data_IF_263177522631
#
_entry.id   IF_263177522631
#
_cell.length_a   1.000
_cell.length_b   1.000
_cell.length_c   1.000
_cell.angle_alpha   90.00
_cell.angle_beta   90.00
_cell.angle_gamma   90.00
#
_symmetry.space_group_name_H-M   'P 1'
#
loop_
_entity.id
_entity.type
_entity.pdbx_description
1 polymer ?
#
# COMPACT_ATOMS: atom_id res chain seq x y z
N UNK A 1 6.44 -22.36 -9.09
CA UNK A 1 6.56 -23.55 -8.13
C UNK A 1 7.65 -23.73 -7.67
N UNK A 2 7.77 -23.67 -6.60
CA UNK A 2 9.18 -23.70 -5.56
C UNK A 2 9.44 -25.33 -5.71
N UNK A 3 9.87 -26.00 -6.39
CA UNK A 3 9.84 -27.38 -5.91
C UNK A 3 11.98 -27.33 -5.64
N UNK A 4 12.36 -28.18 -4.39
CA UNK A 4 13.12 -28.44 -3.78
C UNK A 4 14.36 -27.64 -2.97
N UNK A 5 13.76 -26.26 -2.71
CA UNK A 5 14.17 -25.67 -1.49
C UNK A 5 13.31 -25.54 -0.50
N UNK A 6 14.38 -25.71 0.88
CA UNK A 6 13.06 -25.82 2.13
C UNK A 6 13.02 -24.06 2.64
N UNK A 7 11.84 -24.08 2.69
CA UNK A 7 11.54 -22.55 2.40
C UNK A 7 11.22 -22.29 3.55
N UNK A 8 12.74 -21.88 4.54
CA UNK A 8 12.07 -21.02 5.41
C UNK A 8 11.78 -19.79 5.78
N UNK A 9 10.76 -19.84 5.27
CA UNK A 9 9.28 -18.47 5.91
C UNK A 9 8.26 -18.49 6.73
N UNK A 10 8.13 -17.29 7.02
CA UNK A 10 7.56 -16.90 8.52
C UNK A 10 5.85 -17.51 7.84
N UNK A 11 5.79 -17.16 6.46
CA UNK A 11 3.94 -16.61 6.03
C UNK A 11 3.69 -17.85 4.99
N UNK A 12 4.64 -18.19 4.14
CA UNK A 12 4.30 -19.65 3.26
C UNK A 12 4.39 -20.73 4.30
N UNK A 13 2.92 -21.31 4.10
CA UNK A 13 2.64 -22.97 4.76
C UNK A 13 2.87 -22.53 6.52
N UNK A 14 2.74 -21.49 7.11
CA UNK A 14 2.08 -21.42 8.33
C UNK A 14 1.64 -20.40 8.82
N UNK A 15 0.98 -20.11 10.06
CA UNK A 15 -0.29 -19.27 10.35
C UNK A 15 0.29 -18.14 10.63
N UNK A 16 0.25 -17.12 9.81
CA UNK A 16 0.47 -15.57 9.66
C UNK A 16 -0.57 -14.75 10.11
N UNK A 17 -0.67 -13.97 11.04
CA UNK A 17 -1.83 -12.97 11.38
C UNK A 17 -1.33 -11.52 11.29
N UNK A 18 -2.38 -10.60 10.75
CA UNK A 18 -1.89 -9.09 10.92
C UNK A 18 -3.33 -7.96 11.14
N UNK A 19 -3.07 -7.55 12.50
CA UNK A 19 -3.88 -7.11 13.21
C UNK A 19 -4.19 -5.76 12.95
N UNK A 20 -5.25 -4.87 12.97
CA UNK A 20 -5.89 -4.03 12.46
C UNK A 20 -4.92 -2.76 14.16
N UNK A 21 -4.41 -1.68 13.24
CA UNK A 21 -3.12 -0.95 14.06
C UNK A 21 -2.22 -0.68 14.67
N UNK A 22 -2.01 -2.21 13.98
CA UNK A 22 -0.37 -3.04 14.14
C UNK A 22 0.43 -2.27 12.98
N UNK A 23 1.50 -2.51 12.59
CA UNK A 23 2.78 -1.63 11.99
C UNK A 23 4.01 -3.12 11.51
N UNK A 24 3.73 -3.86 10.41
CA UNK A 24 5.04 -5.43 9.68
C UNK A 24 5.62 -4.77 9.02
N UNK A 25 6.85 -5.23 8.92
CA UNK A 25 7.76 -5.53 7.78
C UNK A 25 7.37 -7.19 6.93
N UNK A 26 7.13 -7.08 5.85
CA UNK A 26 7.22 -8.73 5.25
C UNK A 26 8.78 -8.71 4.39
N UNK A 27 9.62 -8.79 5.16
CA UNK A 27 11.21 -8.93 3.96
C UNK A 27 11.40 -10.04 3.24
N UNK A 28 11.63 -10.12 2.23
CA UNK A 28 11.69 -10.83 0.95
C UNK A 28 13.14 -10.29 0.35
N UNK A 29 13.90 -11.33 0.22
CA UNK A 29 14.84 -11.55 -1.27
C UNK A 29 14.30 -11.35 -2.54
N UNK A 30 14.59 -11.18 -3.57
CA UNK A 30 14.30 -10.59 -5.04
C UNK A 30 14.22 -12.15 -5.01
N UNK A 31 12.64 -12.30 -6.06
CA UNK A 31 12.10 -13.18 -6.49
C UNK A 31 11.55 -14.23 -5.69
N UNK A 32 11.86 -14.11 -4.32
CA UNK A 32 11.10 -14.56 -3.01
C UNK A 32 9.68 -15.13 -2.78
N UNK A 33 8.78 -14.08 -3.75
CA UNK A 33 7.68 -14.14 -3.44
C UNK A 33 6.72 -13.06 -3.25
N UNK A 34 7.00 -12.03 -3.14
CA UNK A 34 6.76 -10.90 -2.39
C UNK A 34 5.42 -10.22 -3.09
N UNK A 35 5.58 -10.04 -4.83
CA UNK A 35 4.42 -9.61 -5.86
C UNK A 35 3.90 -10.81 -5.47
N UNK A 36 3.95 -12.18 -4.89
CA UNK A 36 2.51 -12.80 -4.88
C UNK A 36 1.91 -12.75 -3.92
N UNK A 37 2.56 -12.62 -2.30
CA UNK A 37 2.27 -12.54 -1.01
C UNK A 37 1.12 -10.71 -1.78
N UNK A 38 1.50 -10.16 -2.41
CA UNK A 38 0.42 -9.05 -2.40
C UNK A 38 -0.32 -9.29 -3.41
N UNK A 39 -0.54 -9.78 -4.17
CA UNK A 39 -1.45 -10.43 -5.11
C UNK A 39 -2.62 -11.43 -4.81
N UNK A 40 -2.03 -12.59 -3.74
CA UNK A 40 -2.78 -13.25 -2.73
C UNK A 40 -3.83 -12.01 -1.72
N UNK A 41 -3.37 -10.93 -1.22
CA UNK A 41 -3.85 -10.17 -0.20
C UNK A 41 -4.72 -9.64 -1.41
N UNK A 42 -4.84 -9.49 -2.41
CA UNK A 42 -5.57 -7.72 -3.10
C UNK A 42 -6.57 -9.16 -4.03
N UNK A 43 -6.14 -10.36 -4.07
CA UNK A 43 -7.52 -11.34 -4.63
C UNK A 43 -7.15 -10.88 -6.22
N UNK A 44 -5.96 -11.10 -6.78
CA UNK A 44 -5.17 -10.72 -7.90
C UNK A 44 -5.07 -12.09 -8.28
N UNK A 45 -5.00 -12.84 -7.59
CA UNK A 45 -4.56 -14.68 -7.63
C UNK A 45 -5.41 -15.50 -6.70
N UNK A 46 -5.56 -16.94 -7.10
CA UNK A 46 -6.43 -17.62 -6.05
C UNK A 46 -5.72 -19.50 -6.13
N UNK A 47 -4.42 -19.06 -7.02
CA UNK A 47 -3.99 -20.32 -7.18
C UNK A 47 -2.93 -20.85 -5.95
N UNK A 48 -3.67 -21.04 -4.38
CA UNK A 48 -2.81 -21.00 -3.45
C UNK A 48 -3.17 -22.53 -2.89
N UNK A 49 -2.63 -23.02 -2.04
CA UNK A 49 -3.38 -24.23 -0.50
C UNK A 49 -3.39 -23.63 0.52
N UNK A 50 -4.24 -24.05 1.36
CA UNK A 50 -4.33 -22.69 2.64
C UNK A 50 -5.65 -22.25 2.83
N UNK A 51 -5.95 -21.58 3.60
CA UNK A 51 -6.45 -20.76 3.68
C UNK A 51 -6.30 -18.80 3.89
N UNK A 52 -6.59 -18.10 3.47
CA UNK A 52 -6.68 -16.49 3.85
C UNK A 52 -7.65 -16.00 3.73
N UNK A 53 -8.43 -15.62 5.08
CA UNK A 53 -9.10 -14.67 5.78
C UNK A 53 -8.78 -13.28 6.14
N UNK A 54 -10.21 -12.48 5.50
CA UNK A 54 -10.03 -11.08 6.03
C UNK A 54 -11.44 -10.85 7.27
N UNK A 55 -11.02 -10.55 7.95
CA UNK A 55 -12.38 -10.36 9.18
C UNK A 55 -13.30 -11.54 9.43
N UNK A 56 -12.48 -12.91 9.55
CA UNK A 56 -12.65 -13.97 9.56
C UNK A 56 -13.44 -15.03 8.49
N UNK A 57 -13.52 -13.83 7.24
CA UNK A 57 -14.27 -14.49 6.38
C UNK A 57 -13.09 -14.97 5.21
N UNK A 58 -13.01 -16.27 4.68
CA UNK A 58 -12.47 -16.85 3.78
C UNK A 58 -12.46 -16.32 2.18
N UNK A 59 -11.54 -15.56 1.49
CA UNK A 59 -11.40 -14.60 0.86
C UNK A 59 -11.63 -15.33 -0.43
N UNK A 60 -11.29 -16.73 -0.96
CA UNK A 60 -11.99 -17.88 -1.88
C UNK A 60 -13.21 -17.45 -1.89
N UNK A 61 -14.24 -16.90 -1.25
CA UNK A 61 -15.72 -16.91 -1.34
C UNK A 61 -15.98 -15.84 -1.74
N UNK A 62 -15.23 -14.78 -1.99
CA UNK A 62 -15.32 -13.57 -2.30
C UNK A 62 -16.06 -13.19 -3.97
N UNK A 63 -17.27 -12.94 -3.81
CA UNK A 63 -17.29 -12.85 -5.68
C UNK A 63 -16.77 -11.23 -5.83
N UNK A 64 -16.89 -10.99 -7.30
CA UNK A 64 -16.48 -9.94 -7.99
C UNK A 64 -16.68 -8.87 -7.62
N UNK A 65 -18.21 -8.78 -6.97
CA UNK A 65 -18.39 -7.03 -6.51
C UNK A 65 -18.30 -7.75 -4.94
N UNK A 66 -17.77 -8.48 -4.07
CA UNK A 66 -17.39 -8.32 -2.84
C UNK A 66 -15.72 -7.52 -3.10
N UNK A 67 -15.17 -8.29 -3.92
CA UNK A 67 -13.38 -7.93 -4.15
C UNK A 67 -13.54 -6.57 -5.08
N UNK A 68 -14.64 -5.98 -5.05
CA UNK A 68 -14.53 -4.83 -5.65
C UNK A 68 -14.84 -3.69 -4.28
N UNK A 69 -16.07 -3.95 -3.53
CA UNK A 69 -16.07 -3.29 -2.21
C UNK A 69 -14.53 -3.48 -1.16
N UNK A 70 -13.68 -4.29 -1.42
CA UNK A 70 -12.55 -4.52 -0.20
C UNK A 70 -12.24 -3.47 -0.78
N UNK A 71 -11.73 -3.86 -2.31
CA UNK A 71 -9.80 -2.47 -2.65
C UNK A 71 -10.72 -1.11 -2.61
N UNK A 72 -12.05 -1.05 -2.59
CA UNK A 72 -12.73 0.64 -2.68
C UNK A 72 -12.30 1.26 -1.22
N UNK A 73 -12.63 0.00 -0.30
CA UNK A 73 -13.45 0.51 1.45
C UNK A 73 -12.13 0.20 2.38
N UNK A 74 -11.50 -0.87 2.14
CA UNK A 74 -11.05 -1.37 3.30
C UNK A 74 -9.26 -2.11 3.19
N UNK A 75 -9.29 -1.96 1.52
CA UNK A 75 -7.82 -2.72 1.42
C UNK A 75 -6.98 -0.99 0.28
N UNK A 76 -6.24 -0.51 0.76
CA UNK A 76 -5.71 0.77 0.18
C UNK A 76 -3.70 -0.11 -0.36
N UNK A 77 -3.34 0.67 -1.78
CA UNK A 77 -1.99 -0.35 -1.97
C UNK A 77 -1.54 0.56 -2.38
N UNK A 78 -0.11 0.76 -2.09
CA UNK A 78 0.79 1.78 -2.64
C UNK A 78 1.38 0.55 -3.58
N UNK A 79 1.55 0.67 -5.01
CA UNK A 79 2.29 -0.26 -6.04
C UNK A 79 3.32 0.26 -6.05
N UNK A 80 4.66 -0.65 -6.19
CA UNK A 80 5.77 -0.46 -6.38
C UNK A 80 6.29 0.21 -7.41
N UNK A 81 5.47 -0.50 -8.68
CA UNK A 81 5.58 0.67 -9.94
C UNK A 81 4.41 1.59 -10.17
N UNK A 82 4.16 2.17 -8.92
CA UNK A 82 2.93 3.57 -8.86
C UNK A 82 1.93 3.43 -9.50
N UNK A 83 1.77 2.83 -10.12
CA UNK A 83 0.12 3.01 -11.46
C UNK A 83 -0.49 3.98 -11.85
N UNK A 84 0.37 5.29 -11.92
CA UNK A 84 0.08 6.34 -12.23
C UNK A 84 -0.33 6.81 -13.26
N UNK A 85 -1.56 7.53 -13.86
CA UNK A 85 -2.21 8.07 -15.34
C UNK A 85 -1.02 8.81 -15.62
N UNK A 86 -0.21 8.96 -16.99
CA UNK A 86 1.14 10.04 -16.98
C UNK A 86 1.02 11.02 -17.61
N UNK A 87 -0.68 11.21 -18.13
CA UNK A 87 -1.30 11.91 -19.05
C UNK A 87 -2.11 12.81 -17.95
N UNK A 88 -2.27 12.70 -16.79
CA UNK A 88 -3.35 13.37 -16.21
C UNK A 88 -2.36 13.91 -14.88
N UNK A 89 -2.75 15.15 -14.43
CA UNK A 89 -2.20 15.70 -13.14
C UNK A 89 -2.08 15.09 -12.24
N UNK A 90 -1.13 15.04 -11.35
CA UNK A 90 -0.47 15.00 -10.15
C UNK A 90 -2.45 14.81 -9.47
N UNK A 91 -3.06 16.34 -9.08
CA UNK A 91 -4.12 16.12 -8.27
C UNK A 91 -5.27 15.24 -8.95
N UNK A 92 -5.31 15.23 -10.34
CA UNK A 92 -6.58 14.33 -11.20
C UNK A 92 -6.32 12.87 -10.64
N UNK A 93 -4.98 12.25 -10.51
CA UNK A 93 -4.63 10.86 -10.40
C UNK A 93 -5.00 10.50 -9.10
N UNK A 94 -5.62 11.47 -8.27
CA UNK A 94 -5.57 11.38 -6.51
C UNK A 94 -6.93 11.70 -6.84
N UNK A 95 -7.81 12.24 -7.45
CA UNK A 95 -9.24 12.38 -7.00
C UNK A 95 -10.11 11.81 -8.20
N UNK A 96 -9.95 10.78 -8.87
CA UNK A 96 -9.81 9.71 -9.97
C UNK A 96 -10.38 8.27 -8.51
N UNK A 97 -8.82 8.35 -7.74
CA UNK A 97 -9.05 7.24 -6.13
C UNK A 97 -10.32 8.05 -5.35
N UNK A 98 -10.46 9.39 -4.93
CA UNK A 98 -11.12 9.77 -4.00
C UNK A 98 -12.66 9.85 -4.24
N UNK A 99 -12.76 9.69 -5.65
CA UNK A 99 -14.46 10.08 -6.06
C UNK A 99 -15.03 8.91 -6.17
N UNK A 100 -14.17 7.60 -6.13
CA UNK A 100 -14.47 6.19 -5.76
C UNK A 100 -15.39 5.89 -4.32
N UNK A 101 -14.82 6.39 -4.07
CA UNK A 101 -15.22 6.40 -2.26
C UNK A 101 -16.17 7.63 -1.42
N UNK A 102 -16.23 8.56 -2.23
CA UNK A 102 -17.17 9.68 -1.75
C UNK A 102 -18.31 9.22 -1.04
N UNK A 103 -18.82 8.18 -0.87
CA UNK A 103 -19.99 8.20 -0.27
C UNK A 103 -19.47 7.95 1.30
N UNK A 104 -18.20 7.29 1.64
CA UNK A 104 -17.83 6.90 2.68
C UNK A 104 -17.04 7.91 3.60
N UNK A 105 -15.81 8.46 3.15
CA UNK A 105 -15.09 9.49 3.70
C UNK A 105 -14.44 9.81 2.68
N UNK A 106 -14.22 11.36 2.63
CA UNK A 106 -13.80 12.31 1.09
C UNK A 106 -12.97 13.20 1.94
N UNK A 107 -11.74 13.32 1.58
CA UNK A 107 -10.57 14.16 1.73
C UNK A 107 -11.20 15.63 0.95
N UNK A 108 -11.20 16.48 1.66
CA UNK A 108 -10.80 18.12 1.34
C UNK A 108 -10.18 18.21 0.16
N UNK A 109 -10.05 18.93 -0.76
CA UNK A 109 -9.11 19.46 -1.21
C UNK A 109 -7.78 20.37 -0.85
N UNK A 110 -8.10 20.89 0.35
CA UNK A 110 -7.46 21.46 1.73
C UNK A 110 -6.13 20.70 2.12
N UNK A 111 -7.10 19.34 2.58
CA UNK A 111 -5.92 17.89 3.56
C UNK A 111 -4.86 17.69 2.33
N UNK A 112 -5.99 17.73 0.98
CA UNK A 112 -4.68 16.59 -0.11
C UNK A 112 -3.59 17.79 -0.08
N UNK A 113 -3.82 18.86 -0.56
CA UNK A 113 -3.07 20.22 -0.78
C UNK A 113 -1.86 19.88 0.37
N UNK A 114 -2.13 20.00 1.46
CA UNK A 114 -1.56 19.80 2.85
C UNK A 114 -0.42 18.74 2.63
N UNK A 115 -0.98 17.72 2.18
CA UNK A 115 0.15 16.37 2.09
C UNK A 115 1.00 16.79 1.08
N UNK A 116 0.82 17.30 -0.28
CA UNK A 116 1.63 18.34 -1.24
C UNK A 116 2.54 19.13 -0.43
N UNK A 117 2.09 19.82 0.37
CA UNK A 117 3.21 20.76 1.11
C UNK A 117 4.04 20.36 1.98
N UNK A 118 3.32 19.40 2.54
CA UNK A 118 3.94 18.54 3.70
C UNK A 118 5.40 17.63 2.73
N UNK A 119 5.21 16.94 1.73
CA UNK A 119 5.99 15.96 0.86
C UNK A 119 6.74 17.17 0.06
N UNK A 120 6.59 18.09 0.30
CA UNK A 120 7.82 19.53 -0.35
C UNK A 120 7.31 19.38 -1.83
N UNK A 121 6.36 19.00 -2.65
CA UNK A 121 5.94 19.24 -3.88
C UNK A 121 4.86 20.02 -4.04
N UNK A 122 4.40 21.35 -3.53
CA UNK A 122 3.20 21.94 -3.62
C UNK A 122 3.25 22.55 -5.16
N UNK A 123 4.50 22.86 -5.64
CA UNK A 123 3.92 23.18 -7.08
C UNK A 123 4.26 22.37 -8.23
N UNK A 124 4.13 21.10 -7.60
CA UNK A 124 3.56 19.63 -8.36
C UNK A 124 2.04 19.17 -8.60
N UNK A 125 1.64 19.51 -7.88
CA UNK A 125 -0.24 19.58 -7.95
C UNK A 125 -0.81 19.54 -9.42
N UNK A 126 -0.63 20.75 -10.17
CA UNK A 126 -1.32 20.60 -11.78
C UNK A 126 -0.45 19.99 -12.77
N UNK A 127 0.85 19.44 -12.25
CA UNK A 127 1.55 18.95 -13.00
C UNK A 127 1.13 17.23 -13.64
N UNK A 128 0.98 17.60 -14.73
CA UNK A 128 1.36 15.88 -15.86
C UNK A 128 2.38 15.10 -14.97
N UNK A 129 1.79 14.00 -14.56
CA UNK A 129 2.71 12.76 -14.20
C UNK A 129 4.06 12.44 -14.72
N UNK A 130 3.30 12.49 -16.23
CA UNK A 130 4.64 11.89 -17.28
C UNK A 130 6.05 13.11 -17.14
N UNK A 131 5.64 14.49 -16.42
CA UNK A 131 7.02 15.13 -16.76
C UNK A 131 7.70 15.26 -14.85
N UNK A 132 6.86 14.69 -14.46
CA UNK A 132 7.53 14.36 -12.86
C UNK A 132 8.68 13.52 -12.73
N UNK A 133 9.64 13.96 -11.54
CA UNK A 133 10.58 12.64 -11.53
C UNK A 133 9.70 11.31 -10.57
N UNK A 134 10.99 10.53 -11.06
CA UNK A 134 10.26 9.07 -10.21
C UNK A 134 9.78 9.40 -8.63
N UNK A 135 10.90 9.98 -7.90
CA UNK A 135 10.51 10.25 -6.16
C UNK A 135 9.54 11.11 -5.86
N UNK A 136 9.12 12.33 -7.25
CA UNK A 136 7.96 13.39 -7.00
C UNK A 136 6.66 11.72 -7.45
N UNK A 137 6.59 11.23 -8.42
CA UNK A 137 5.73 10.39 -8.36
C UNK A 137 5.44 9.35 -8.02
N UNK A 138 5.70 9.33 -6.88
CA UNK A 138 5.72 8.49 -5.60
C UNK A 138 5.28 8.79 -4.60
N UNK A 139 5.77 10.13 -4.20
CA UNK A 139 5.02 10.76 -3.17
C UNK A 139 3.79 11.04 -3.32
N UNK A 140 3.19 11.08 -4.94
CA UNK A 140 2.09 11.21 -5.69
C UNK A 140 1.22 10.08 -5.38
N UNK A 141 1.33 9.01 -5.49
CA UNK A 141 0.93 7.66 -5.49
C UNK A 141 0.62 7.20 -3.84
N UNK A 142 1.82 7.90 -3.37
CA UNK A 142 1.33 7.83 -1.93
C UNK A 142 0.35 8.38 -1.24
N UNK A 143 0.06 9.92 -1.84
CA UNK A 143 -1.40 10.60 -1.69
C UNK A 143 -2.27 9.79 -1.99
N UNK A 144 -2.34 9.28 -3.47
CA UNK A 144 -3.22 8.68 -4.04
C UNK A 144 -3.73 7.31 -3.23
N UNK A 145 -2.62 6.38 -2.55
CA UNK A 145 -3.13 5.49 -1.61
C UNK A 145 -3.79 6.16 -0.14
N UNK A 146 -3.22 7.04 0.42
CA UNK A 146 -4.13 7.96 1.27
C UNK A 146 -5.45 8.17 1.33
N UNK A 147 -6.03 8.72 0.48
CA UNK A 147 -7.29 9.60 -0.46
C UNK A 147 -8.73 8.21 -0.49
N UNK A 148 -8.24 7.27 0.74
CA UNK A 148 -9.48 6.04 0.43
C UNK A 148 -9.78 5.76 1.93
N UNK A 149 -10.64 5.53 2.36
CA UNK A 149 -10.67 4.63 3.68
C UNK A 149 -9.95 3.18 3.65
N UNK A 150 -9.87 2.85 4.60
CA UNK A 150 -8.64 1.40 4.70
C UNK A 150 -8.58 1.03 5.85
N UNK A 151 -8.76 -0.89 6.25
CA UNK A 151 -8.61 -1.26 7.27
C UNK A 151 -7.11 -2.06 7.31
N UNK A 152 -6.88 -2.33 5.92
CA UNK A 152 -5.16 -2.46 5.78
C UNK A 152 -4.99 -1.67 4.58
N UNK A 153 -3.45 -0.94 4.87
CA UNK A 153 -2.39 -0.42 3.87
C UNK A 153 -1.56 -1.39 3.82
N UNK A 154 -1.67 -1.73 2.31
CA UNK A 154 -0.16 -2.69 1.70
C UNK A 154 0.44 -1.82 0.98
N UNK A 155 2.06 -1.28 1.22
CA UNK A 155 3.06 -0.55 0.83
C UNK A 155 4.03 -1.32 0.18
N UNK A 156 3.98 -1.25 -1.08
CA UNK A 156 5.22 -2.13 -1.80
C UNK A 156 6.31 -1.53 -2.54
N UNK A 157 7.79 -1.49 -1.46
CA UNK A 157 8.83 -1.01 -1.67
C UNK A 157 8.92 0.84 -1.46
N UNK A 158 8.46 1.08 -0.65
CA UNK A 158 7.83 2.56 -0.89
C UNK A 158 9.06 3.37 -1.00
N UNK A 159 10.12 3.28 -0.34
CA UNK A 159 11.47 4.18 -0.58
C UNK A 159 12.59 3.24 -1.29
N UNK A 160 12.26 2.88 -2.50
CA UNK A 160 13.28 2.48 -3.67
C UNK A 160 14.15 3.54 -4.19
N UNK A 161 13.63 4.70 -3.89
CA UNK A 161 14.05 5.72 -5.07
C UNK A 161 14.00 7.11 -4.39
N UNK A 162 14.02 7.55 -2.55
CA UNK A 162 13.86 8.52 -1.98
C UNK A 162 15.47 8.75 -0.81
N UNK A 163 15.59 9.98 -1.01
CA UNK A 163 16.47 10.23 -0.26
C UNK A 163 15.98 9.90 1.67
N UNK A 164 16.44 9.86 2.66
CA UNK A 164 16.22 9.58 3.62
C UNK A 164 15.17 10.51 4.55
N UNK A 165 15.47 12.03 3.97
CA UNK A 165 14.21 13.05 4.65
C UNK A 165 12.81 12.69 3.99
N UNK A 166 12.78 12.42 3.08
CA UNK A 166 11.44 12.18 2.20
C UNK A 166 10.70 11.01 2.48
N UNK A 167 11.87 10.09 2.74
CA UNK A 167 11.31 8.37 3.47
C UNK A 167 10.89 9.07 4.93
N UNK A 168 11.16 9.89 5.58
CA UNK A 168 10.65 10.07 7.27
C UNK A 168 9.79 11.07 7.07
N UNK A 169 9.11 11.64 6.13
CA UNK A 169 7.93 12.83 5.71
C UNK A 169 6.76 11.78 5.16
N UNK A 170 7.25 10.98 4.39
CA UNK A 170 6.29 10.05 3.83
C UNK A 170 6.08 9.18 4.91
N UNK A 171 6.67 8.57 5.89
CA UNK A 171 6.18 7.86 6.80
C UNK A 171 5.50 8.12 7.64
N UNK A 172 5.86 9.45 8.17
CA UNK A 172 5.27 10.44 9.20
C UNK A 172 3.74 10.49 8.81
N UNK A 173 3.37 10.72 7.41
CA UNK A 173 2.20 11.30 7.07
C UNK A 173 1.09 10.01 7.01
N UNK A 174 1.77 8.30 6.10
CA UNK A 174 1.25 7.23 6.17
C UNK A 174 1.06 6.61 7.84
N UNK A 175 1.47 6.96 8.63
CA UNK A 175 1.63 6.77 10.28
C UNK A 175 0.21 7.18 10.75
N UNK A 176 0.15 8.23 10.87
CA UNK A 176 -0.52 9.57 10.75
C UNK A 176 -2.24 9.01 10.54
N UNK A 177 -2.14 8.70 9.27
CA UNK A 177 -3.54 8.23 8.16
C UNK A 177 -3.81 6.88 8.75
N UNK A 178 -2.87 6.08 8.82
CA UNK A 178 -2.94 4.91 9.57
C UNK A 178 -3.39 4.48 10.97
N UNK A 179 -2.81 5.30 11.95
CA UNK A 179 -3.16 5.26 13.40
C UNK A 179 -5.03 6.33 13.30
N UNK A 180 -5.23 6.76 12.30
CA UNK A 180 -6.67 7.76 12.25
C UNK A 180 -7.96 6.83 12.16
N UNK A 181 -6.91 5.50 11.28
CA UNK A 181 -8.31 4.73 11.06
C UNK A 181 -8.11 3.35 11.38
N UNK A 182 -7.53 3.37 12.25
CA UNK A 182 -6.84 2.08 13.34
C UNK A 182 -6.60 1.00 12.59
N UNK A 183 -6.16 1.51 11.27
CA UNK A 183 -5.72 0.51 9.71
C UNK A 183 -4.63 -0.32 10.60
N UNK A 184 -4.25 -1.70 9.58
CA UNK A 184 -3.31 -2.31 9.83
C UNK A 184 -2.18 -1.89 8.56
N UNK A 185 -0.85 -1.48 9.20
CA UNK A 185 0.09 -1.92 7.71
C UNK A 185 0.92 -2.54 7.82
N UNK A 186 1.11 -2.72 6.18
CA UNK A 186 2.09 -3.92 6.01
C UNK A 186 3.00 -3.61 5.01
N UNK A 187 4.47 -3.34 4.72
CA UNK A 187 5.24 -2.71 4.06
C UNK A 187 5.71 -4.10 3.76
N UNK A 188 6.40 -4.06 2.69
CA UNK A 188 7.04 -5.53 1.76
C UNK A 188 8.49 -4.84 1.23
N UNK A 189 9.66 -5.33 1.53
CA UNK A 189 10.62 -4.88 1.34
C UNK A 189 11.51 -5.79 0.53
N UNK A 190 12.38 -5.08 0.32
CA UNK A 190 13.86 -5.94 -0.49
C UNK A 190 15.22 -5.09 0.11
N UNK A 191 15.51 -5.61 1.46
CA UNK A 191 16.53 -5.42 1.94
C UNK A 191 16.26 -3.88 2.88
N UNK A 192 16.01 -2.37 2.05
CA UNK A 192 16.08 -0.94 2.63
C UNK A 192 14.76 -1.08 2.68
N UNK A 193 14.12 -0.84 4.54
CA UNK A 193 12.67 -0.35 4.33
C UNK A 193 12.63 0.75 4.79
N UNK A 194 11.42 1.50 5.36
CA UNK A 194 11.23 2.63 5.88
C UNK A 194 11.50 2.73 7.33
N UNK A 195 12.08 3.64 7.98
CA UNK A 195 11.83 3.75 9.49
C UNK A 195 11.02 3.63 10.08
N UNK A 196 10.37 2.76 10.73
CA UNK A 196 8.92 2.56 11.62
C UNK A 196 8.98 1.69 12.17
N UNK A 197 8.03 1.82 13.31
CA UNK A 197 8.36 0.87 14.88
C UNK A 197 7.62 0.10 14.44
N UNK A 198 7.85 -1.37 13.80
CA UNK A 198 7.36 -2.63 13.41
C UNK A 198 6.93 -3.26 14.58
N UNK A 199 5.86 -3.89 14.64
CA UNK A 199 5.30 -4.58 15.61
C UNK A 199 6.03 -5.93 15.38
N UNK A 200 5.81 -6.20 13.97
CA UNK A 200 6.89 -7.40 13.89
C UNK A 200 7.54 -7.25 12.40
N UNK A 201 8.75 -8.03 11.99
CA UNK A 201 8.76 -8.76 10.78
C UNK A 201 8.61 -10.15 10.27
N UNK A 202 8.14 -9.92 9.38
CA UNK A 202 7.64 -11.41 9.08
C UNK A 202 9.02 -11.78 7.44
N UNK A 203 9.64 -12.89 7.47
CA UNK A 203 10.17 -13.10 6.33
C UNK A 203 9.52 -14.09 5.32
N UNK A 204 9.96 -13.90 4.27
CA UNK A 204 9.31 -14.54 2.99
C UNK A 204 10.33 -15.72 2.34
#
# INVERSE_FOLDING_TARGET
MFEGTELSSEIWQCEATFERGKTYLVEAESGKGKSTFCSYILGYRNDYSGNIHFDGEDIRRYSPNRWADIRQKSISHLFQELRLFPELTAMENILIKSQLTKDEKTWSRKEITSWFERLGIPDKINNKIGKMSFGQQQRVAMIRALVQPFDVLLVDEPISHLDDNNSQIMASIMMEEAHKQNACVIVTSIGKHMDLPYDRVYRL
#
